data_IF_346092782141
#
_entry.id   IF_346092782141
#
_cell.length_a   1.000
_cell.length_b   1.000
_cell.length_c   1.000
_cell.angle_alpha   90.00
_cell.angle_beta   90.00
_cell.angle_gamma   90.00
#
_symmetry.space_group_name_H-M   'P 1'
#
loop_
_entity.id
_entity.type
_entity.pdbx_description
1 polymer ?
#
# COMPACT_ATOMS: atom_id res chain seq x y z
N UNK A 1 -70.48 -21.98 -30.59
CA UNK A 1 -69.86 -21.03 -29.33
C UNK A 1 -68.28 -21.66 -29.08
N UNK A 2 -67.25 -20.79 -30.33
CA UNK A 2 -66.35 -20.70 -30.38
C UNK A 2 -65.42 -20.20 -29.06
N UNK A 3 -64.51 -21.07 -27.86
CA UNK A 3 -63.41 -20.25 -26.87
C UNK A 3 -62.53 -19.48 -27.50
N UNK A 4 -61.87 -18.57 -27.53
CA UNK A 4 -60.93 -17.77 -27.84
C UNK A 4 -59.59 -18.18 -27.17
N UNK A 5 -58.36 -18.38 -26.96
CA UNK A 5 -57.62 -19.19 -26.08
C UNK A 5 -56.62 -17.53 -26.29
N UNK A 6 -56.42 -17.39 -25.08
CA UNK A 6 -55.37 -15.93 -25.15
C UNK A 6 -54.18 -16.51 -24.55
N UNK A 7 -53.24 -16.18 -25.46
CA UNK A 7 -51.98 -16.59 -24.90
C UNK A 7 -51.17 -15.43 -23.80
N UNK A 8 -50.42 -15.57 -22.89
CA UNK A 8 -50.20 -14.88 -21.80
C UNK A 8 -48.39 -14.84 -22.22
N UNK A 9 -47.89 -13.89 -22.80
CA UNK A 9 -46.75 -13.53 -23.32
C UNK A 9 -45.70 -13.09 -21.72
N UNK A 10 -44.91 -14.12 -21.30
CA UNK A 10 -44.40 -13.88 -19.95
C UNK A 10 -42.81 -12.69 -20.56
N UNK A 11 -43.10 -11.63 -20.42
CA UNK A 11 -41.75 -10.65 -20.47
C UNK A 11 -40.28 -11.18 -19.20
N UNK A 12 -38.99 -11.83 -19.72
CA UNK A 12 -38.16 -11.86 -18.73
C UNK A 12 -37.35 -10.40 -18.88
N UNK A 13 -37.41 -9.63 -18.42
CA UNK A 13 -36.73 -8.66 -17.90
C UNK A 13 -35.27 -9.16 -17.93
N UNK A 14 -33.86 -9.36 -18.35
CA UNK A 14 -32.76 -9.66 -17.82
C UNK A 14 -32.21 -8.24 -17.38
N UNK A 15 -32.54 -8.00 -15.80
CA UNK A 15 -31.54 -7.00 -14.97
C UNK A 15 -30.28 -7.36 -15.15
N UNK A 16 -29.48 -7.03 -16.02
CA UNK A 16 -28.12 -7.35 -15.71
C UNK A 16 -27.43 -6.18 -15.17
N UNK A 17 -27.26 -5.48 -14.04
CA UNK A 17 -26.51 -4.64 -13.62
C UNK A 17 -25.61 -5.30 -13.03
N UNK A 18 -24.58 -6.07 -13.90
CA UNK A 18 -23.14 -6.17 -13.82
C UNK A 18 -22.31 -5.07 -14.08
N UNK A 19 -22.42 -4.06 -13.01
CA UNK A 19 -21.56 -2.64 -12.20
C UNK A 19 -20.99 -3.13 -11.01
N UNK A 20 -19.98 -4.45 -11.47
CA UNK A 20 -18.94 -5.03 -9.93
C UNK A 20 -17.73 -3.64 -9.90
N UNK A 21 -18.34 -2.92 -8.94
CA UNK A 21 -16.46 -2.20 -8.75
C UNK A 21 -15.39 -2.49 -9.28
N UNK A 22 -15.20 -1.50 -10.01
CA UNK A 22 -13.59 -2.21 -10.74
C UNK A 22 -12.78 -0.73 -9.80
N UNK A 23 -11.86 -2.05 -8.65
CA UNK A 23 -10.72 -1.48 -7.82
C UNK A 23 -10.14 -0.56 -8.30
N UNK A 24 -9.39 -0.86 -9.88
CA UNK A 24 -8.42 -0.40 -10.30
C UNK A 24 -8.81 1.46 -10.52
N UNK A 25 -10.15 1.58 -10.93
CA UNK A 25 -10.84 2.84 -11.31
C UNK A 25 -10.52 3.91 -10.15
N UNK A 26 -9.81 3.93 -9.11
CA UNK A 26 -9.64 4.79 -8.10
C UNK A 26 -8.15 4.80 -7.61
N UNK A 27 -7.21 4.29 -8.35
CA UNK A 27 -5.54 4.72 -8.19
C UNK A 27 -5.50 6.39 -7.92
N UNK A 28 -5.20 6.48 -6.58
CA UNK A 28 -4.53 7.19 -6.16
C UNK A 28 -3.75 8.88 -6.86
N UNK A 29 -3.76 9.70 -7.49
CA UNK A 29 -3.42 10.65 -7.85
C UNK A 29 -2.14 10.92 -7.21
N UNK A 30 -0.74 11.21 -7.95
CA UNK A 30 0.79 11.64 -7.10
C UNK A 30 1.09 12.97 -8.08
N UNK A 31 0.88 13.88 -7.29
CA UNK A 31 1.86 14.98 -7.19
C UNK A 31 3.60 14.35 -7.55
N UNK A 32 4.36 14.91 -8.38
CA UNK A 32 5.91 14.75 -8.28
C UNK A 32 6.71 15.60 -7.31
N UNK A 33 7.28 15.59 -6.45
CA UNK A 33 7.82 16.61 -5.61
C UNK A 33 9.15 16.54 -5.38
N UNK A 34 9.80 15.86 -6.52
CA UNK A 34 11.14 15.79 -6.51
C UNK A 34 11.15 14.94 -8.31
N UNK A 35 11.52 15.30 -9.31
CA UNK A 35 11.52 14.39 -10.20
C UNK A 35 12.56 13.64 -10.53
N UNK A 36 14.00 13.81 -9.95
CA UNK A 36 15.22 12.51 -9.85
C UNK A 36 15.66 12.09 -11.23
N UNK A 37 15.36 12.08 -12.26
CA UNK A 37 15.04 11.25 -13.65
C UNK A 37 14.04 10.00 -13.31
N UNK A 38 12.89 10.36 -12.91
CA UNK A 38 11.55 9.45 -12.39
C UNK A 38 10.61 10.02 -14.11
N UNK A 39 10.39 8.78 -14.17
CA UNK A 39 9.56 8.86 -15.84
C UNK A 39 8.37 8.49 -15.24
N UNK A 40 6.95 8.89 -15.66
CA UNK A 40 6.10 8.10 -15.47
C UNK A 40 5.46 7.75 -17.04
N UNK A 41 4.88 6.23 -17.39
CA UNK A 41 4.08 6.01 -18.37
C UNK A 41 2.60 5.26 -17.38
N UNK A 42 1.65 5.89 -18.30
CA UNK A 42 0.35 5.54 -17.28
C UNK A 42 0.23 5.96 -16.39
N UNK A 43 0.11 4.61 -14.93
CA UNK A 43 -0.05 5.05 -13.80
C UNK A 43 1.26 4.16 -13.27
N UNK A 44 2.20 3.89 -14.02
CA UNK A 44 3.55 3.46 -13.40
C UNK A 44 4.60 4.55 -13.61
N UNK A 45 5.44 4.20 -12.05
CA UNK A 45 6.64 5.35 -12.30
C UNK A 45 8.01 4.70 -12.30
N UNK A 46 8.85 4.64 -13.05
CA UNK A 46 10.15 4.29 -12.68
C UNK A 46 11.48 5.53 -13.09
N UNK A 47 12.21 5.05 -12.18
CA UNK A 47 13.22 5.33 -11.37
C UNK A 47 13.65 6.39 -10.02
N UNK A 48 14.24 7.72 -10.18
CA UNK A 48 14.35 8.07 -8.76
C UNK A 48 13.64 9.07 -8.85
N UNK A 49 12.56 9.34 -7.19
CA UNK A 49 11.91 10.61 -7.16
C UNK A 49 10.74 10.44 -5.97
N UNK A 50 9.99 11.56 -5.85
CA UNK A 50 9.37 11.94 -4.81
C UNK A 50 7.93 11.97 -5.22
N UNK A 51 7.20 11.05 -4.82
CA UNK A 51 5.44 11.35 -5.13
C UNK A 51 4.81 11.49 -3.73
N UNK A 52 3.80 12.58 -3.97
CA UNK A 52 3.25 12.83 -3.07
C UNK A 52 1.75 12.45 -3.09
N UNK A 53 0.82 11.69 -1.99
CA UNK A 53 -0.92 11.40 -2.98
C UNK A 53 -1.56 12.76 -2.84
N UNK A 54 -2.10 12.86 -3.96
CA UNK A 54 -3.20 14.15 -3.73
C UNK A 54 -4.30 13.77 -2.96
N UNK A 55 -4.81 12.67 -2.65
CA UNK A 55 -5.39 11.78 -1.49
C UNK A 55 -5.10 12.05 -0.17
N UNK A 56 -5.63 12.95 0.61
CA UNK A 56 -5.19 12.94 2.04
C UNK A 56 -6.20 11.36 2.98
N UNK A 57 -5.27 11.00 3.32
CA UNK A 57 -5.55 10.13 4.44
C UNK A 57 -6.74 10.65 5.34
N UNK A 58 -7.62 9.84 6.09
CA UNK A 58 -9.00 10.48 6.73
C UNK A 58 -8.41 10.99 7.70
N UNK A 59 -7.37 11.35 8.89
CA UNK A 59 -6.26 12.02 9.82
C UNK A 59 -5.00 11.59 9.93
N UNK A 60 -4.91 12.20 10.27
CA UNK A 60 -3.09 11.78 11.43
C UNK A 60 -3.58 10.86 11.79
N UNK A 61 -4.38 10.57 12.88
CA UNK A 61 -4.94 9.47 13.76
C UNK A 61 -5.81 8.11 12.98
N UNK A 62 -5.42 7.97 11.58
CA UNK A 62 -6.04 6.77 11.46
C UNK A 62 -5.40 5.31 10.97
N UNK A 63 -5.93 4.65 10.59
CA UNK A 63 -5.82 3.28 10.08
C UNK A 63 -5.90 3.23 8.79
N UNK A 64 -4.62 3.10 7.82
CA UNK A 64 -4.74 2.76 6.52
C UNK A 64 -4.43 1.74 5.66
N UNK A 65 -4.47 0.96 4.86
CA UNK A 65 -3.88 -0.45 3.92
C UNK A 65 -3.28 0.88 2.75
N UNK A 66 -2.09 0.49 2.74
CA UNK A 66 -1.16 0.64 1.41
C UNK A 66 -0.85 -0.52 0.74
N UNK A 67 -1.34 -1.02 -0.62
CA UNK A 67 -1.14 -1.85 -1.59
C UNK A 67 -0.27 -1.61 -2.48
N UNK A 68 0.82 -2.11 -3.03
CA UNK A 68 2.06 -1.38 -3.98
C UNK A 68 2.41 -2.75 -4.68
N UNK A 69 2.40 -2.54 -5.83
CA UNK A 69 3.12 -3.51 -6.69
C UNK A 69 4.01 -3.37 -7.47
N UNK A 70 5.46 -3.51 -7.23
CA UNK A 70 6.69 -2.59 -7.70
C UNK A 70 7.46 -3.77 -7.81
N UNK A 71 8.75 -3.17 -8.44
CA UNK A 71 10.07 -3.90 -8.59
C UNK A 71 11.39 -3.04 -8.47
N UNK A 72 12.47 -3.31 -7.51
CA UNK A 72 13.61 -3.10 -7.58
C UNK A 72 14.56 -3.83 -8.31
N UNK A 73 14.98 -2.40 -8.68
CA UNK A 73 17.17 -2.76 -9.37
C UNK A 73 17.77 -3.10 -8.44
N UNK A 74 18.49 -3.78 -8.37
CA UNK A 74 19.55 -4.31 -7.52
C UNK A 74 20.20 -3.15 -6.66
N UNK A 75 20.39 -3.28 -4.91
CA UNK A 75 20.51 -1.97 -4.67
C UNK A 75 19.57 -0.89 -4.97
N UNK A 76 18.81 -1.03 -5.56
CA UNK A 76 17.31 -0.15 -5.13
C UNK A 76 16.62 0.08 -3.91
N UNK A 77 16.05 0.70 -4.00
CA UNK A 77 14.67 0.65 -3.04
C UNK A 77 13.67 2.09 -3.20
N UNK A 78 12.06 1.58 -2.64
CA UNK A 78 11.57 2.44 -2.60
C UNK A 78 10.65 2.52 -0.83
N UNK A 79 10.59 4.04 -0.46
CA UNK A 79 10.10 3.75 0.49
C UNK A 79 8.39 4.65 1.11
N UNK A 80 7.99 3.75 1.74
CA UNK A 80 6.86 4.24 1.78
C UNK A 80 6.24 5.07 2.67
N UNK A 81 6.19 6.18 2.60
CA UNK A 81 5.55 7.51 3.97
C UNK A 81 4.27 7.51 3.87
N UNK A 82 3.78 7.53 5.65
CA UNK A 82 2.95 7.02 5.72
C UNK A 82 2.36 8.74 6.89
N UNK A 83 1.35 8.70 7.23
CA UNK A 83 0.91 9.95 8.14
C UNK A 83 2.11 10.85 8.26
N UNK A 84 2.35 11.51 7.21
CA UNK A 84 3.21 12.40 6.96
C UNK A 84 2.69 13.87 7.20
N UNK A 85 3.41 15.46 6.56
CA UNK A 85 3.30 16.52 6.48
C UNK A 85 3.14 16.71 4.71
N UNK A 86 3.03 17.48 4.31
CA UNK A 86 2.28 18.11 2.56
C UNK A 86 3.84 18.11 1.98
N UNK A 87 4.81 18.09 2.42
CA UNK A 87 6.36 17.61 2.38
C UNK A 87 6.86 16.16 2.47
N UNK A 88 6.20 15.24 2.60
CA UNK A 88 6.15 14.01 3.13
C UNK A 88 7.75 13.86 4.88
N UNK A 89 7.31 14.88 5.22
CA UNK A 89 7.85 14.85 6.56
C UNK A 89 7.64 14.50 7.95
N UNK A 90 8.20 13.68 8.96
CA UNK A 90 7.05 13.92 10.22
C UNK A 90 6.34 12.50 10.02
N UNK A 91 6.92 11.30 8.92
CA UNK A 91 5.89 10.54 9.04
C UNK A 91 6.50 9.53 9.45
N UNK A 92 5.92 8.07 9.38
CA UNK A 92 6.58 6.68 9.28
C UNK A 92 6.98 6.11 7.85
N UNK A 93 8.46 6.12 7.56
CA UNK A 93 9.02 5.43 6.69
C UNK A 93 9.07 3.94 6.75
N UNK A 94 8.79 3.40 6.11
CA UNK A 94 8.80 1.90 5.82
C UNK A 94 10.06 1.77 4.04
N UNK A 95 11.38 1.43 4.28
CA UNK A 95 11.73 1.49 3.15
C UNK A 95 12.11 -0.11 2.85
N UNK A 96 12.10 -0.29 1.61
CA UNK A 96 11.63 -1.78 0.63
C UNK A 96 13.16 -1.98 0.31
N UNK A 97 14.44 -2.34 0.00
CA UNK A 97 15.58 -2.02 -0.08
C UNK A 97 16.20 -3.81 -0.67
N UNK A 98 16.23 -3.62 -2.05
CA UNK A 98 16.89 -5.03 -2.69
C UNK A 98 18.71 -5.36 -2.58
N UNK A 99 18.94 -6.26 -2.17
CA UNK A 99 20.21 -6.43 -2.31
C UNK A 99 20.39 -8.20 -2.76
N UNK A 100 20.74 -8.60 -3.92
CA UNK A 100 21.27 -9.63 -4.78
C UNK A 100 19.37 -10.09 -4.96
N UNK A 101 19.22 -11.21 -4.45
CA UNK A 101 17.16 -11.62 -4.18
C UNK A 101 16.85 -11.54 -2.62
N UNK A 102 17.34 -10.70 -2.11
CA UNK A 102 17.01 -10.28 -0.48
C UNK A 102 16.10 -9.32 -0.48
N UNK A 103 15.43 -8.87 0.14
CA UNK A 103 13.91 -7.54 0.99
C UNK A 103 14.63 -7.36 2.07
N UNK A 104 15.54 -6.05 2.28
CA UNK A 104 15.72 -5.63 3.62
C UNK A 104 14.61 -4.10 3.82
N UNK A 105 14.22 -4.87 5.44
CA UNK A 105 13.06 -3.96 5.83
C UNK A 105 13.64 -2.92 6.65
N UNK A 106 13.29 -1.45 6.56
CA UNK A 106 13.59 -0.53 7.74
C UNK A 106 12.45 0.70 7.98
N UNK A 107 12.58 0.58 9.04
CA UNK A 107 11.47 1.56 9.47
C UNK A 107 11.87 2.56 10.41
N UNK A 108 11.25 3.55 9.87
CA UNK A 108 11.75 4.87 10.65
C UNK A 108 10.84 6.02 10.56
N UNK A 109 11.18 6.50 12.13
CA UNK A 109 9.73 7.72 12.52
C UNK A 109 10.90 8.57 13.50
N UNK A 110 10.92 9.97 12.66
CA UNK A 110 11.84 10.97 13.44
C UNK A 110 13.34 10.48 13.05
N UNK A 111 14.06 10.87 14.20
CA UNK A 111 15.58 10.07 14.00
C UNK A 111 15.57 8.80 14.54
N UNK A 112 14.76 7.95 14.73
CA UNK A 112 14.71 6.52 15.17
C UNK A 112 14.76 5.70 13.71
N UNK A 113 15.38 4.74 13.70
CA UNK A 113 15.68 3.40 12.43
C UNK A 113 15.14 2.06 13.47
N UNK A 114 14.42 0.95 13.29
CA UNK A 114 14.67 -0.30 13.70
C UNK A 114 15.08 -1.17 11.97
N UNK A 115 15.43 -1.86 12.32
CA UNK A 115 15.94 -2.73 11.04
C UNK A 115 14.80 -4.25 11.88
N UNK A 116 14.09 -4.18 10.25
CA UNK A 116 13.17 -5.86 10.06
C UNK A 116 13.72 -6.53 9.33
N UNK A 117 14.63 -6.66 8.55
CA UNK A 117 15.04 -7.32 7.50
C UNK A 117 15.11 -8.66 8.13
N UNK A 118 16.34 -9.18 8.72
CA UNK A 118 15.84 -10.57 9.78
C UNK A 118 14.90 -11.56 9.43
N UNK A 119 13.99 -11.00 10.62
CA UNK A 119 12.56 -11.30 10.90
C UNK A 119 11.47 -11.45 9.84
N UNK A 120 11.61 -10.25 8.81
CA UNK A 120 10.95 -10.18 7.67
C UNK A 120 11.36 -11.09 7.10
N UNK A 121 12.91 -11.62 6.08
CA UNK A 121 13.20 -12.51 5.23
C UNK A 121 12.71 -13.75 5.85
N UNK A 122 12.70 -14.11 6.74
CA UNK A 122 12.53 -15.52 7.78
C UNK A 122 10.95 -15.93 7.27
N UNK A 123 9.88 -15.24 7.31
CA UNK A 123 8.36 -14.93 7.23
C UNK A 123 8.36 -14.90 6.17
N UNK A 124 8.71 -13.66 5.40
CA UNK A 124 8.13 -12.95 3.90
C UNK A 124 8.58 -14.67 2.98
N UNK A 125 9.79 -15.20 2.84
CA UNK A 125 10.31 -16.06 1.91
C UNK A 125 9.94 -15.07 0.70
N UNK A 126 10.13 -13.63 0.38
CA UNK A 126 10.08 -13.11 -0.87
C UNK A 126 11.16 -13.39 -1.73
N UNK A 127 11.46 -13.34 -2.71
CA UNK A 127 12.66 -13.32 -4.07
C UNK A 127 12.48 -11.67 -4.53
N UNK A 128 12.90 -10.72 -3.60
CA UNK A 128 13.12 -9.56 -4.47
C UNK A 128 13.40 -9.67 -5.89
N UNK A 129 14.01 -10.31 -7.15
CA UNK A 129 14.17 -10.66 -7.77
C UNK A 129 13.31 -9.58 -8.92
N UNK A 130 12.33 -10.17 -8.66
CA UNK A 130 11.19 -10.20 -9.89
C UNK A 130 10.05 -8.90 -9.02
N UNK A 131 9.09 -9.09 -9.28
CA UNK A 131 8.27 -7.75 -8.90
C UNK A 131 7.42 -8.64 -7.59
N UNK A 132 7.22 -7.58 -6.75
CA UNK A 132 6.81 -7.43 -5.32
C UNK A 132 5.18 -6.71 -5.14
N UNK A 133 4.24 -7.42 -4.93
CA UNK A 133 3.22 -6.99 -4.32
C UNK A 133 2.88 -7.17 -3.12
N UNK A 134 2.67 -5.97 -2.02
CA UNK A 134 2.58 -5.91 -0.89
C UNK A 134 1.16 -5.07 -0.42
N UNK A 135 0.71 -5.57 0.50
CA UNK A 135 -0.19 -4.52 1.59
C UNK A 135 0.35 -4.53 2.75
N UNK A 136 0.35 -3.00 2.96
CA UNK A 136 0.94 -2.62 4.56
C UNK A 136 -0.42 -2.10 5.12
N UNK A 137 -0.63 -2.69 5.94
CA UNK A 137 -1.80 -2.11 6.58
C UNK A 137 -0.81 -1.13 7.98
N UNK A 138 -0.89 0.46 7.99
CA UNK A 138 -0.36 1.47 9.19
C UNK A 138 -1.47 2.01 10.45
N UNK A 139 -1.54 1.29 11.33
CA UNK A 139 -2.49 1.49 12.29
C UNK A 139 -1.97 3.02 13.10
N UNK A 140 -2.21 4.04 12.74
CA UNK A 140 -1.76 5.22 13.75
C UNK A 140 -2.48 6.14 14.67
N UNK A 141 -3.79 4.76 14.78
CA UNK A 141 -4.71 5.80 15.59
C UNK A 141 -4.77 5.53 16.91
N UNK A 142 -5.52 5.92 17.84
CA UNK A 142 -5.65 6.09 19.09
C UNK A 142 -5.00 4.62 20.11
N UNK A 143 -5.96 3.51 19.26
CA UNK A 143 -5.49 2.20 20.34
C UNK A 143 -3.87 1.79 20.81
N UNK A 144 -2.84 2.51 19.52
CA UNK A 144 -1.89 2.44 19.99
C UNK A 144 -1.01 3.86 20.38
N UNK A 145 -0.72 3.86 21.71
CA UNK A 145 -0.55 5.26 22.32
C UNK A 145 0.94 5.76 21.77
N UNK A 146 1.96 5.07 21.70
CA UNK A 146 3.09 5.89 21.42
C UNK A 146 4.02 4.98 20.07
N UNK A 147 2.95 4.56 19.42
CA UNK A 147 3.80 3.50 18.35
C UNK A 147 2.71 3.60 17.29
N UNK A 148 3.00 3.43 16.02
CA UNK A 148 2.43 2.94 15.12
C UNK A 148 2.33 1.31 14.76
N UNK A 149 0.97 0.76 14.50
CA UNK A 149 0.97 -1.15 14.66
C UNK A 149 1.33 -1.15 12.79
N UNK A 150 2.27 -1.91 12.74
CA UNK A 150 2.26 -2.07 11.18
C UNK A 150 2.20 -3.49 10.64
N UNK A 151 1.61 -3.76 9.95
CA UNK A 151 1.41 -5.47 9.07
C UNK A 151 1.82 -5.34 8.25
N UNK A 152 2.22 -7.07 7.27
CA UNK A 152 1.91 -6.58 6.55
C UNK A 152 1.46 -8.09 5.53
N UNK A 153 0.69 -8.01 4.40
CA UNK A 153 0.23 -8.81 3.90
C UNK A 153 0.16 -9.39 2.66
N UNK A 154 0.30 -10.55 2.23
CA UNK A 154 0.72 -10.61 0.31
C UNK A 154 -0.68 -11.51 0.21
N UNK A 155 -0.78 -10.83 -0.96
CA UNK A 155 -2.04 -11.27 -1.75
C UNK A 155 -3.40 -10.63 -0.87
N UNK A 156 -4.01 -11.67 -1.13
CA UNK A 156 -5.62 -11.05 -0.37
C UNK A 156 -5.65 -12.30 0.74
N UNK A 157 -4.59 -12.80 1.19
CA UNK A 157 -4.29 -13.79 2.24
C UNK A 157 -4.97 -13.15 3.89
N UNK A 158 -5.81 -13.93 4.09
CA UNK A 158 -6.47 -14.10 5.28
C UNK A 158 -5.94 -13.37 6.96
N UNK A 159 -4.81 -13.60 7.33
CA UNK A 159 -3.88 -13.12 8.33
C UNK A 159 -2.51 -12.81 7.68
N UNK A 160 -2.14 -11.55 8.45
CA UNK A 160 -1.16 -10.92 7.50
C UNK A 160 0.15 -11.91 8.21
N UNK A 161 1.16 -12.07 7.47
CA UNK A 161 2.29 -12.84 7.27
C UNK A 161 3.73 -12.58 8.36
N UNK A 162 3.31 -11.18 8.90
CA UNK A 162 4.25 -10.62 9.52
C UNK A 162 3.75 -9.41 10.70
N UNK A 163 3.87 -9.24 11.76
CA UNK A 163 3.53 -8.15 12.31
C UNK A 163 4.57 -7.70 13.34
N UNK A 164 5.20 -6.28 12.70
CA UNK A 164 6.11 -5.76 13.23
C UNK A 164 6.14 -5.25 14.96
N UNK A 165 5.17 -5.61 15.28
CA UNK A 165 5.10 -5.47 17.10
C UNK A 165 5.24 -7.00 17.53
N UNK A 166 5.09 -7.57 17.07
CA UNK A 166 4.83 -9.32 17.61
C UNK A 166 6.74 -9.80 16.74
N UNK A 167 7.25 -10.01 15.61
CA UNK A 167 7.72 -10.65 15.20
C UNK A 167 8.97 -9.76 14.62
N UNK A 168 8.45 -8.27 15.72
CA UNK A 168 10.38 -7.40 15.69
C UNK A 168 10.08 -6.44 16.61
N UNK A 169 10.64 -5.19 16.88
CA UNK A 169 10.93 -4.40 18.16
C UNK A 169 9.88 -3.44 17.65
N UNK A 170 8.75 -4.06 16.49
CA UNK A 170 7.61 -2.44 16.57
C UNK A 170 8.56 -1.25 15.91
N UNK A 171 7.54 -0.38 15.60
CA UNK A 171 7.74 1.13 14.90
C UNK A 171 8.02 1.87 16.51
N UNK A 172 8.94 2.38 16.08
CA UNK A 172 9.79 3.43 16.62
C UNK A 172 9.22 4.59 17.44
N UNK A 173 8.14 4.99 16.78
CA UNK A 173 6.79 6.36 16.95
C UNK A 173 6.16 6.06 16.44
N UNK A 174 5.05 7.45 16.25
CA UNK A 174 4.02 7.72 15.21
C UNK A 174 4.30 8.86 14.24
N UNK A 175 3.70 8.43 13.06
CA UNK A 175 3.57 9.44 11.97
C UNK A 175 2.35 11.02 12.83
N UNK A 176 2.31 12.06 12.34
CA UNK A 176 2.12 13.53 12.68
C UNK A 176 1.03 14.13 11.50
N UNK A 177 0.89 13.52 10.00
CA UNK A 177 -0.06 14.17 9.18
C UNK A 177 -0.54 13.38 8.84
N UNK A 178 -1.82 13.62 7.82
CA UNK A 178 -2.42 13.22 6.89
C UNK A 178 -2.20 12.96 5.22
N UNK A 179 -1.09 13.03 4.95
CA UNK A 179 -0.52 12.48 3.98
C UNK A 179 0.48 11.39 4.03
N UNK A 180 0.41 11.09 2.72
CA UNK A 180 1.56 10.12 2.25
C UNK A 180 1.93 10.04 0.88
N UNK A 181 2.65 9.11 0.56
CA UNK A 181 3.42 9.05 -0.17
C UNK A 181 4.28 8.16 -0.43
N UNK A 182 5.05 7.87 -1.50
CA UNK A 182 6.23 7.02 -2.14
C UNK A 182 7.65 7.70 -2.93
N UNK A 183 9.17 7.16 -1.90
CA UNK A 183 10.56 7.84 -2.58
C UNK A 183 10.76 6.61 -3.23
N UNK A 184 11.34 6.85 -4.51
CA UNK A 184 12.05 6.03 -5.36
C UNK A 184 13.25 5.73 -5.42
N UNK A 185 13.97 4.85 -5.34
CA UNK A 185 15.35 5.12 -5.84
C UNK A 185 15.79 3.89 -6.74
N UNK A 186 15.92 3.76 -7.77
CA UNK A 186 16.29 3.31 -8.97
C UNK A 186 15.18 1.44 -9.15
N UNK A 187 14.06 2.24 -8.70
CA UNK A 187 12.92 1.69 -8.43
C UNK A 187 11.41 1.73 -9.75
N UNK A 188 10.77 0.55 -10.03
CA UNK A 188 9.13 0.71 -10.64
C UNK A 188 8.25 0.59 -10.02
N UNK A 189 7.72 1.43 -9.95
CA UNK A 189 6.24 1.11 -9.13
C UNK A 189 4.97 1.32 -10.20
N UNK A 190 4.68 0.12 -10.12
CA UNK A 190 3.64 -0.35 -11.52
C UNK A 190 2.40 0.02 -10.61
N UNK A 191 1.87 -0.15 -9.79
CA UNK A 191 0.40 -0.06 -9.13
C UNK A 191 0.46 0.88 -7.66
N UNK A 192 -0.69 1.10 -7.38
CA UNK A 192 -0.82 1.47 -5.65
C UNK A 192 -2.29 1.63 -5.33
N UNK A 193 -2.55 1.28 -4.35
CA UNK A 193 -3.60 1.67 -3.69
C UNK A 193 -4.00 2.38 -2.65
N UNK A 194 -4.72 2.79 -1.38
CA UNK A 194 -5.24 3.16 -0.28
C UNK A 194 -6.59 3.17 0.18
N UNK A 195 -6.49 2.52 0.93
CA UNK A 195 -8.10 1.80 1.76
C UNK A 195 -7.66 1.83 3.15
N UNK A 196 -8.81 1.44 4.18
CA UNK A 196 -9.08 1.49 5.43
C UNK A 196 -7.99 0.31 5.51
N UNK A 197 -7.61 0.21 6.43
CA UNK A 197 -6.56 -1.30 7.00
C UNK A 197 -7.79 -2.26 7.37
N UNK A 198 -6.79 -3.68 7.00
CA UNK A 198 -7.51 -4.66 7.36
C UNK A 198 -7.60 -4.92 8.81
N UNK A 199 -8.92 -5.22 9.55
CA UNK A 199 -9.49 -5.81 11.21
C UNK A 199 -9.17 -6.98 11.66
N UNK A 200 -8.75 -7.70 11.11
CA UNK A 200 -8.41 -9.07 11.15
C UNK A 200 -6.39 -9.37 11.69
N UNK A 201 -6.76 -9.75 12.72
CA UNK A 201 -5.28 -10.31 13.09
C UNK A 201 -4.95 -11.70 13.39
#
# INVERSE_FOLDING_TARGET
>A
MLRNALPLLLAFSLAACGGGDNPDRRAPAFEILNDGGLTKTGESYQGTGVLRSNEALSSSQSDNNFRLRFSLNDGGSLTLVAHADRHLRNGIEIRFQRTGTDLSIFVRVADRTVDWSEAFQEKSGIDASGEIVLSVDVHNGPTHHDYAHVLFWKNDEKDAFFDGAEDADGTPGKGRGDVWGLLLEDAVLMSKSVGPARDTH
#
